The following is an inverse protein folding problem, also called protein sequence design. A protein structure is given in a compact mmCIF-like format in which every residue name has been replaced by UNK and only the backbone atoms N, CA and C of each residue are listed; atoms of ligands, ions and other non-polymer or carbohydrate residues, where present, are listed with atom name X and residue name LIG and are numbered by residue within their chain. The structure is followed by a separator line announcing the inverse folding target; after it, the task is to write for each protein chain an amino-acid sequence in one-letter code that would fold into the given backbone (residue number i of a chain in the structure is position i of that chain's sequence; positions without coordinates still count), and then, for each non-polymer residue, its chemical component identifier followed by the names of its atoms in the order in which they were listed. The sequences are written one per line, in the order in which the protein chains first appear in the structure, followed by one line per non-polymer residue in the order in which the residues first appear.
data_IF_774029671805
#
_entry.id   IF_774029671805
#
_cell.length_a   1.000
_cell.length_b   1.000
_cell.length_c   1.000
_cell.angle_alpha   90.00
_cell.angle_beta   90.00
_cell.angle_gamma   90.00
#
_symmetry.space_group_name_H-M   'P 1'
#
loop_
_entity.id
_entity.type
_entity.pdbx_description
1 polymer ?
#
# COMPACT_ATOMS: atom_id res chain seq x y z
N UNK A 1 7.34 47.21 13.41
CA UNK A 1 6.42 46.61 14.40
C UNK A 1 5.19 45.90 14.26
N UNK A 2 5.32 44.34 13.76
CA UNK A 2 4.37 43.59 12.84
C UNK A 2 3.04 43.63 14.87
N UNK A 3 2.43 44.31 15.02
CA UNK A 3 1.66 43.78 16.05
C UNK A 3 0.71 42.81 15.75
N UNK A 4 0.89 42.04 16.67
CA UNK A 4 0.24 40.31 15.87
C UNK A 4 -1.03 40.33 16.54
N UNK A 5 -2.27 41.00 15.63
CA UNK A 5 -2.99 40.92 15.41
C UNK A 5 -4.16 39.75 16.39
N UNK A 6 -4.58 39.13 17.27
CA UNK A 6 -5.27 38.35 17.81
C UNK A 6 -5.84 36.61 16.47
N UNK A 7 -4.46 35.73 16.80
CA UNK A 7 -5.40 34.56 15.90
C UNK A 7 -6.29 33.88 16.57
N UNK A 8 -7.43 34.62 16.27
CA UNK A 8 -8.63 33.35 16.67
C UNK A 8 -8.30 32.70 16.31
N UNK A 9 -8.88 31.02 17.13
CA UNK A 9 -8.68 29.54 17.19
C UNK A 9 -9.68 30.03 16.56
N UNK A 10 -9.47 29.07 15.04
CA UNK A 10 -10.46 28.63 14.64
C UNK A 10 -10.60 26.90 14.78
N UNK A 11 -11.42 26.37 14.99
CA UNK A 11 -11.00 24.72 14.92
C UNK A 11 -11.41 24.42 13.29
N UNK A 12 -10.56 23.71 13.54
CA UNK A 12 -10.81 22.64 11.65
C UNK A 12 -11.27 21.18 12.20
N UNK A 13 -12.90 21.08 11.47
CA UNK A 13 -12.76 20.08 12.08
C UNK A 13 -12.71 18.57 11.25
N UNK A 14 -11.72 18.17 11.77
CA UNK A 14 -11.11 17.18 10.74
C UNK A 14 -11.68 15.52 11.56
N UNK A 15 -12.81 15.12 10.23
CA UNK A 15 -13.07 13.57 10.30
C UNK A 15 -11.93 12.27 10.22
N UNK A 16 -11.44 12.09 11.47
CA UNK A 16 -10.13 11.16 11.69
C UNK A 16 -10.21 10.74 13.14
N UNK A 17 -10.15 9.69 13.16
CA UNK A 17 -9.66 9.07 14.66
C UNK A 17 -8.35 10.44 15.28
N UNK A 18 -8.62 10.27 16.40
CA UNK A 18 -7.38 11.17 17.07
C UNK A 18 -5.88 10.41 16.78
N UNK A 19 -6.12 9.10 17.10
CA UNK A 19 -4.85 7.84 16.33
C UNK A 19 -4.17 7.93 15.26
N UNK A 20 -5.41 8.25 13.92
CA UNK A 20 -4.91 8.50 12.51
C UNK A 20 -4.11 9.51 12.38
N UNK A 21 -5.40 10.49 12.74
CA UNK A 21 -4.16 11.75 12.39
C UNK A 21 -2.88 12.22 13.57
N UNK A 22 -2.96 12.20 14.23
CA UNK A 22 -1.15 11.84 14.83
C UNK A 22 -0.48 11.26 13.96
N UNK A 23 -0.70 9.81 13.65
CA UNK A 23 0.37 8.65 13.12
C UNK A 23 0.39 9.70 11.12
N UNK A 24 -0.32 10.23 11.07
CA UNK A 24 -0.73 11.12 9.90
C UNK A 24 0.39 12.24 9.87
N UNK A 25 0.46 13.20 10.70
CA UNK A 25 0.90 14.18 11.08
C UNK A 25 2.59 13.89 11.72
N UNK A 26 2.44 12.64 12.21
CA UNK A 26 4.09 12.51 12.85
C UNK A 26 4.51 12.05 11.39
N UNK A 27 4.22 11.25 10.23
CA UNK A 27 4.58 11.41 8.53
C UNK A 27 4.83 12.57 8.12
N UNK A 28 4.20 13.68 8.48
CA UNK A 28 4.12 14.71 7.80
C UNK A 28 5.09 15.45 8.66
N UNK A 29 5.65 15.60 9.81
CA UNK A 29 6.32 16.41 10.60
C UNK A 29 7.79 15.89 10.57
N UNK A 30 7.91 14.71 10.77
CA UNK A 30 9.23 14.38 11.80
C UNK A 30 10.08 13.06 10.44
N UNK A 31 9.55 12.60 10.14
CA UNK A 31 10.35 11.64 9.44
C UNK A 31 10.80 10.43 10.39
N UNK A 32 10.12 10.79 11.39
CA UNK A 32 10.35 9.43 12.12
C UNK A 32 9.20 8.73 12.67
N UNK A 33 8.32 8.70 11.84
CA UNK A 33 6.17 8.04 11.90
C UNK A 33 6.95 6.31 11.89
N UNK A 34 6.61 5.38 12.86
CA UNK A 34 6.87 4.17 12.54
C UNK A 34 6.21 4.13 11.04
N UNK A 35 6.72 2.72 10.76
CA UNK A 35 6.05 2.15 9.72
C UNK A 35 4.63 1.65 9.96
N UNK A 36 3.65 1.54 9.19
CA UNK A 36 2.24 0.48 9.50
C UNK A 36 2.54 -0.51 9.36
N UNK A 37 2.53 -1.87 10.16
CA UNK A 37 2.82 -3.25 10.39
C UNK A 37 1.50 -3.88 9.60
N UNK A 38 0.66 -3.57 9.44
CA UNK A 38 -0.76 -4.03 8.20
C UNK A 38 -1.16 -3.19 7.37
N UNK A 39 -1.95 -3.73 6.59
CA UNK A 39 -2.44 -3.36 5.33
C UNK A 39 -3.09 -2.23 5.48
N UNK A 40 -3.97 -2.29 6.34
CA UNK A 40 -4.89 -1.81 6.80
C UNK A 40 -4.61 -0.49 7.10
N UNK A 41 -4.02 -0.16 7.88
CA UNK A 41 -3.30 0.79 8.64
C UNK A 41 -2.02 1.95 7.19
N UNK A 42 -2.01 1.00 6.27
CA UNK A 42 -1.56 1.90 5.32
C UNK A 42 -2.54 2.15 4.05
N UNK A 43 -3.81 1.58 4.29
CA UNK A 43 -4.99 2.19 3.80
C UNK A 43 -5.37 3.33 4.27
N UNK A 44 -5.65 3.44 5.40
CA UNK A 44 -6.19 4.53 6.10
C UNK A 44 -5.42 5.94 6.15
N UNK A 45 -3.56 5.51 5.65
CA UNK A 45 -2.93 6.38 5.79
C UNK A 45 -2.95 7.02 4.29
N UNK A 46 -3.43 6.17 3.33
CA UNK A 46 -3.68 6.45 2.14
C UNK A 46 -4.60 7.49 1.99
N UNK A 47 -5.89 7.36 2.65
CA UNK A 47 -6.91 8.30 2.57
C UNK A 47 -7.40 9.36 2.97
N UNK A 48 -6.46 9.52 3.94
CA UNK A 48 -5.76 10.76 4.16
C UNK A 48 -5.00 11.59 3.29
N UNK A 49 -4.01 10.67 2.88
CA UNK A 49 -3.09 11.46 1.81
C UNK A 49 -3.64 11.74 1.04
N UNK A 50 -4.55 11.15 0.17
CA UNK A 50 -5.74 11.69 -1.05
C UNK A 50 -6.70 12.79 -0.28
N UNK A 51 -6.88 12.23 0.40
CA UNK A 51 -8.02 13.73 1.38
C UNK A 51 -7.65 14.88 1.68
N UNK A 52 -6.12 14.99 2.04
CA UNK A 52 -5.49 16.18 2.25
C UNK A 52 -4.60 16.62 1.07
N UNK A 53 -4.40 16.02 0.23
CA UNK A 53 -3.61 16.55 -1.37
C UNK A 53 -2.58 16.67 -0.93
N UNK A 54 -1.51 15.65 -0.43
CA UNK A 54 -0.22 16.09 0.38
C UNK A 54 1.15 14.96 -0.87
N UNK A 55 1.23 15.35 -1.73
CA UNK A 55 2.14 15.14 -2.59
C UNK A 55 3.27 14.09 -2.08
N UNK A 56 4.06 15.58 -1.27
CA UNK A 56 5.25 14.96 -0.37
C UNK A 56 5.35 13.47 -0.24
N UNK A 57 4.03 13.49 0.70
CA UNK A 57 4.01 12.38 1.61
C UNK A 57 3.39 11.45 1.04
N UNK A 58 2.69 11.12 -0.36
CA UNK A 58 2.64 10.05 -0.99
C UNK A 58 4.08 9.90 -1.75
N UNK A 59 5.21 10.44 -1.74
CA UNK A 59 6.57 9.45 -2.19
C UNK A 59 6.65 9.34 -1.66
N UNK A 60 7.03 10.18 -0.02
CA UNK A 60 7.70 9.42 1.38
C UNK A 60 6.52 7.66 1.54
N UNK A 61 5.39 7.71 1.37
CA UNK A 61 4.45 6.37 1.41
C UNK A 61 4.92 5.82 0.31
N UNK A 62 5.29 5.35 -0.80
CA UNK A 62 5.51 4.56 -1.56
C UNK A 62 6.85 4.41 -1.62
N UNK A 63 7.85 4.71 -0.89
CA UNK A 63 9.20 4.24 -0.56
C UNK A 63 9.13 3.88 0.51
N UNK A 64 8.50 3.93 1.60
CA UNK A 64 8.08 3.21 3.06
C UNK A 64 7.22 1.42 2.65
N UNK A 65 6.34 1.89 1.51
CA UNK A 65 5.85 0.69 0.84
C UNK A 65 6.70 -0.63 0.39
N UNK A 66 7.69 -0.40 -0.11
CA UNK A 66 9.01 -1.04 -0.87
C UNK A 66 9.11 -1.71 0.46
N UNK A 67 9.82 -1.17 1.72
CA UNK A 67 10.43 -1.73 2.51
C UNK A 67 9.35 -3.05 3.19
N UNK A 68 7.72 -2.45 3.58
CA UNK A 68 7.01 -2.97 2.94
C UNK A 68 6.65 -4.54 2.99
N UNK A 69 6.76 -4.09 1.19
CA UNK A 69 7.31 -4.89 0.32
C UNK A 69 7.76 -6.56 0.87
N UNK A 70 9.26 -5.78 1.06
CA UNK A 70 10.03 -7.11 1.83
C UNK A 70 9.74 -7.88 2.98
N UNK A 71 8.66 -7.65 3.58
CA UNK A 71 8.54 -7.88 4.89
C UNK A 71 7.02 -8.78 4.34
N UNK A 72 5.91 -8.41 3.93
CA UNK A 72 4.98 -8.64 3.75
C UNK A 72 4.58 -8.53 1.75
N UNK A 73 4.92 -9.43 1.24
CA UNK A 73 4.91 -9.11 -0.08
C UNK A 73 2.83 -8.76 -0.73
N UNK A 74 2.19 -10.17 -0.25
CA UNK A 74 1.07 -10.34 -0.56
C UNK A 74 0.08 -9.02 -0.04
N UNK A 75 0.45 -8.56 0.94
CA UNK A 75 -0.12 -7.44 1.75
C UNK A 75 0.36 -6.03 0.93
N UNK A 76 1.73 -5.95 0.64
CA UNK A 76 2.16 -4.85 -0.18
C UNK A 76 1.75 -5.00 -1.83
N UNK A 77 1.26 -6.17 -2.26
CA UNK A 77 0.45 -5.64 -3.18
C UNK A 77 -1.24 -5.87 -3.39
N UNK A 78 -1.39 -5.72 -2.11
CA UNK A 78 -3.36 -5.22 -2.11
C UNK A 78 -2.79 -3.72 -1.75
N UNK A 79 -1.95 -3.19 -1.06
CA UNK A 79 -1.78 -2.13 -0.97
C UNK A 79 -1.74 -0.96 -2.08
N UNK A 80 -0.46 -1.46 -3.45
CA UNK A 80 0.07 -0.99 -4.54
C UNK A 80 -1.08 -1.10 -5.11
N UNK A 81 -2.15 -2.09 -5.24
CA UNK A 81 -3.59 -2.32 -5.82
C UNK A 81 -4.39 -0.99 -6.05
N UNK A 82 -4.37 -0.48 -4.66
CA UNK A 82 -5.07 0.44 -4.10
C UNK A 82 -4.91 1.70 -5.07
N UNK A 83 -3.31 1.66 -4.50
CA UNK A 83 -2.63 3.45 -5.25
C UNK A 83 -2.44 3.33 -6.67
N UNK A 84 -2.91 2.44 -7.06
CA UNK A 84 -2.62 1.79 -8.97
C UNK A 84 -1.17 1.82 -9.39
N UNK A 85 -0.34 1.77 -8.31
CA UNK A 85 1.34 1.54 -8.77
C UNK A 85 1.74 -0.21 -9.72
N UNK A 86 1.86 0.27 -10.13
CA UNK A 86 1.79 -1.32 -11.17
C UNK A 86 3.19 -1.38 -10.97
N UNK A 87 4.34 -0.65 -10.58
CA UNK A 87 5.77 -0.85 -10.49
C UNK A 87 5.78 -1.75 -8.72
N UNK A 88 5.47 -0.76 -8.04
CA UNK A 88 4.77 -1.57 -6.87
C UNK A 88 4.32 -2.73 -6.87
N UNK A 89 3.36 -3.17 -7.32
CA UNK A 89 2.53 -4.37 -7.53
C UNK A 89 3.40 -5.02 -8.08
N UNK A 90 4.31 -5.36 -9.58
CA UNK A 90 5.51 -6.21 -9.93
C UNK A 90 6.44 -6.65 -8.47
N UNK A 91 6.84 -5.37 -8.12
CA UNK A 91 7.90 -5.58 -6.90
C UNK A 91 7.60 -6.90 -5.88
N UNK A 92 6.36 -6.47 -5.36
CA UNK A 92 5.71 -7.12 -4.73
C UNK A 92 5.20 -8.93 -5.11
N UNK A 93 4.98 -9.02 -6.76
CA UNK A 93 4.83 -10.00 -7.37
C UNK A 93 6.18 -10.74 -7.10
N UNK A 94 7.37 -10.01 -7.59
CA UNK A 94 8.74 -10.59 -7.61
C UNK A 94 8.59 -11.83 -6.07
N UNK A 95 8.46 -10.75 -5.19
CA UNK A 95 8.66 -11.55 -3.68
C UNK A 95 7.57 -12.29 -3.28
N UNK A 96 6.72 -12.95 -3.86
CA UNK A 96 6.10 -14.14 -3.31
C UNK A 96 6.48 -15.15 -3.42
N UNK A 97 7.72 -15.42 -3.97
CA UNK A 97 9.17 -16.98 -3.57
C UNK A 97 9.48 -16.88 -2.96
N UNK A 98 9.79 -15.34 -2.37
CA UNK A 98 10.69 -15.31 -1.21
C UNK A 98 10.66 -15.34 0.13
N UNK A 99 9.01 -14.93 0.56
CA UNK A 99 8.64 -15.07 2.07
C UNK A 99 8.87 -16.80 2.14
N UNK A 100 8.63 -16.97 3.94
CA UNK A 100 8.96 -18.33 4.91
C UNK A 100 7.87 -19.34 4.37
N UNK A 101 7.85 -20.12 4.44
CA UNK A 101 7.39 -21.50 3.73
C UNK A 101 6.07 -21.32 4.62
N UNK A 102 5.74 -20.91 5.14
CA UNK A 102 4.36 -20.81 6.17
C UNK A 102 3.49 -19.38 5.55
N UNK A 103 3.95 -18.38 4.49
CA UNK A 103 3.41 -17.97 3.92
C UNK A 103 3.47 -17.19 2.48
N UNK A 104 3.86 -18.51 2.34
CA UNK A 104 3.87 -18.35 0.47
C UNK A 104 2.90 -17.93 0.05
N UNK A 105 2.30 -17.81 -0.97
CA UNK A 105 1.07 -16.87 -1.61
C UNK A 105 0.73 -17.89 -2.62
N UNK A 106 -0.36 -18.89 -2.14
CA UNK A 106 -0.65 -20.10 -3.32
C UNK A 106 -1.90 -19.42 -3.43
N UNK A 107 -1.99 -18.57 -4.92
CA UNK A 107 -3.02 -17.90 -5.66
C UNK A 107 -4.51 -19.24 -5.11
N UNK A 108 -4.17 -20.22 -5.06
CA UNK A 108 -5.04 -21.46 -5.28
C UNK A 108 -6.12 -21.08 -4.07
N UNK A 109 -5.21 -20.93 -2.74
CA UNK A 109 -5.49 -21.25 -1.37
C UNK A 109 -5.85 -20.51 -0.52
N UNK A 110 -6.46 -18.90 -1.65
CA UNK A 110 -6.73 -17.86 -0.79
C UNK A 110 -8.12 -17.78 -0.04
N UNK A 111 -8.04 -17.17 1.31
CA UNK A 111 -9.76 -16.95 1.34
C UNK A 111 -10.53 -15.94 0.72
N UNK A 112 -11.28 -15.79 0.94
CA UNK A 112 -12.45 -14.96 0.48
C UNK A 112 -12.31 -13.40 0.87
N UNK A 113 -11.20 -13.79 2.08
CA UNK A 113 -10.79 -12.23 2.83
C UNK A 113 -9.62 -11.98 2.26
N UNK A 114 -8.89 -12.47 1.81
CA UNK A 114 -7.66 -12.13 1.14
C UNK A 114 -7.79 -11.90 -0.20
N UNK A 115 -8.93 -13.10 -0.99
CA UNK A 115 -9.32 -12.21 -2.36
C UNK A 115 -9.95 -10.66 -2.54
N UNK A 116 -10.56 -10.08 -1.66
CA UNK A 116 -11.00 -9.40 -1.66
C UNK A 116 -10.25 -7.65 -1.07
N UNK A 117 -9.11 -8.12 -0.83
CA UNK A 117 -8.14 -7.24 -0.26
C UNK A 117 -7.36 -6.66 -1.37
N UNK A 118 -6.73 -6.75 -2.39
CA UNK A 118 -6.75 -5.78 -3.58
C UNK A 118 -7.85 -5.43 -5.07
N UNK A 119 -7.61 -4.67 -5.73
CA UNK A 119 -8.57 -4.08 -6.46
C UNK A 119 -8.89 -5.31 -7.36
N UNK A 120 -10.07 -5.53 -7.90
CA UNK A 120 -10.20 -7.06 -8.80
C UNK A 120 -9.39 -6.49 -10.22
N UNK A 121 -9.32 -5.51 -10.53
CA UNK A 121 -8.43 -5.45 -11.87
C UNK A 121 -7.05 -5.74 -11.54
N UNK A 122 -6.06 -5.56 -10.71
CA UNK A 122 -5.19 -6.10 -10.02
C UNK A 122 -5.33 -7.85 -9.79
N UNK A 123 -6.16 -8.27 -9.32
CA UNK A 123 -6.15 -9.60 -9.05
C UNK A 123 -6.35 -10.21 -10.51
N UNK A 124 -7.16 -9.70 -11.43
CA UNK A 124 -7.36 -10.71 -12.41
C UNK A 124 -5.96 -10.25 -13.19
N UNK A 125 -5.25 -9.58 -13.14
CA UNK A 125 -4.07 -9.20 -13.82
C UNK A 125 -3.09 -9.94 -13.41
N UNK A 126 -3.17 -10.30 -12.09
CA UNK A 126 -2.06 -11.07 -11.51
C UNK A 126 -2.27 -12.89 -11.90
N UNK A 127 -3.89 -13.24 -11.75
CA UNK A 127 -4.19 -14.56 -12.56
C UNK A 127 -3.67 -15.11 -14.07
N UNK A 128 -4.17 -13.99 -14.95
CA UNK A 128 -3.63 -13.97 -15.86
C UNK A 128 -1.99 -13.81 -16.24
N UNK A 129 -1.77 -13.50 -15.59
CA UNK A 129 -0.19 -13.41 -16.08
C UNK A 129 0.18 -14.50 -15.23
N UNK A 130 -0.12 -15.21 -14.14
CA UNK A 130 0.25 -16.87 -13.67
C UNK A 130 0.04 -17.45 -14.60
N UNK A 131 -1.02 -17.26 -15.23
CA UNK A 131 -1.94 -18.78 -16.39
C UNK A 131 -0.80 -18.44 -17.16
N UNK A 132 -0.48 -17.16 -18.08
CA UNK A 132 0.12 -17.15 -18.93
C UNK A 132 1.66 -18.14 -19.13
N UNK A 133 2.22 -17.95 -17.59
CA UNK A 133 3.53 -18.52 -17.06
C UNK A 133 3.85 -20.06 -16.78
N UNK A 134 1.94 -20.63 -17.21
CA UNK A 134 1.98 -21.84 -16.30
C UNK A 134 2.18 -22.42 -14.67
N UNK A 135 2.03 -23.01 -14.11
CA UNK A 135 2.16 -23.16 -13.20
C UNK A 135 4.04 -23.10 -12.19
N UNK A 136 4.22 -22.56 -12.62
CA UNK A 136 5.85 -22.48 -12.49
C UNK A 136 5.53 -21.72 -11.18
N UNK A 137 6.66 -22.01 -10.14
CA UNK A 137 6.88 -21.50 -9.53
C UNK A 137 7.38 -19.65 -9.16
N UNK A 138 8.23 -19.59 -10.51
CA UNK A 138 8.96 -18.32 -10.93
C UNK A 138 8.16 -16.96 -11.19
N UNK A 139 8.33 -16.46 -9.37
CA UNK A 139 7.70 -15.46 -9.63
C UNK A 139 8.19 -14.09 -10.16
N UNK A 140 9.27 -14.12 -10.54
CA UNK A 140 10.28 -12.96 -11.46
C UNK A 140 9.49 -13.10 -12.71
N UNK A 141 9.15 -13.87 -13.25
CA UNK A 141 8.69 -14.49 -14.74
C UNK A 141 7.06 -13.73 -14.59
N UNK A 142 6.49 -14.30 -13.01
CA UNK A 142 5.11 -13.68 -13.36
C UNK A 142 4.95 -12.13 -13.43
N UNK A 143 6.08 -11.49 -12.80
CA UNK A 143 5.83 -10.38 -12.48
C UNK A 143 6.18 -9.55 -13.87
N UNK A 144 6.79 -9.92 -14.64
CA UNK A 144 7.41 -9.53 -15.53
C UNK A 144 6.32 -8.73 -16.72
N UNK A 145 5.38 -9.80 -17.35
CA UNK A 145 3.88 -9.41 -18.05
C UNK A 145 2.82 -8.93 -17.34
N UNK A 146 2.56 -8.90 -15.82
CA UNK A 146 1.83 -8.43 -14.92
C UNK A 146 1.18 -7.07 -15.35
N UNK A 147 -0.17 -6.89 -15.34
CA UNK A 147 -0.76 -5.75 -15.68
C UNK A 147 -1.86 -6.08 -15.48
N UNK A 148 -2.39 -4.56 -14.26
CA UNK A 148 -3.86 -4.81 -14.08
C UNK A 148 -4.61 -4.53 -15.15
N UNK A 149 -6.21 -5.30 -15.00
CA UNK A 149 -7.23 -5.88 -16.07
C UNK A 149 -7.63 -4.45 -15.81
N UNK A 150 -8.09 -3.61 -17.40
CA UNK A 150 -9.06 -2.73 -17.20
C UNK A 150 -10.53 -2.93 -17.42
#
# INVERSE_FOLDING_TARGET
MLESTELTKSEIPIEASSRDLGFFLDYISSGSAEDPKQAEDWMKLLDMIDKYDCPIIKKRFKTRLQNYICKSAWEGFCVASHIKDTSLAKEAIRRFGQEEISSKVELGKLSLSEVEKPTLAHLLGLLQAKEKNGYVRDWEAIAEPFVPLS
#
